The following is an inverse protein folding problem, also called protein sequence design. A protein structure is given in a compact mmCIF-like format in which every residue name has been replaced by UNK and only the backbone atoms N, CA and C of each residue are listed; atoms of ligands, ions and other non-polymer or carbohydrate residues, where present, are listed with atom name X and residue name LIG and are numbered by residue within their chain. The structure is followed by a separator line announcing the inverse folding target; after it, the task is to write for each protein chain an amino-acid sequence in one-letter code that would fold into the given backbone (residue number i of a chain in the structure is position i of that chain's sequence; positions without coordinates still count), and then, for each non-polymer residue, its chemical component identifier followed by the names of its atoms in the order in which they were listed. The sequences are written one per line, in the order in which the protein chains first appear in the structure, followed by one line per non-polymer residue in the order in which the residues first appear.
data_IF_147546268024
#
_entry.id   IF_147546268024
#
_cell.length_a   1.000
_cell.length_b   1.000
_cell.length_c   1.000
_cell.angle_alpha   90.00
_cell.angle_beta   90.00
_cell.angle_gamma   90.00
#
_symmetry.space_group_name_H-M   'P 1'
#
loop_
_entity.id
_entity.type
_entity.pdbx_description
1 polymer ?
#
# COMPACT_ATOMS: atom_id res chain seq x y z
N UNK A 1 18.56 2.81 2.73
CA UNK A 1 17.64 1.88 3.32
C UNK A 1 16.40 1.43 2.41
N UNK A 2 15.85 0.68 2.62
CA UNK A 2 14.01 0.24 2.24
C UNK A 2 13.34 0.05 3.15
N UNK A 3 12.24 0.20 2.92
CA UNK A 3 11.64 0.40 3.85
C UNK A 3 9.86 -0.68 2.98
N UNK A 4 9.38 -1.24 3.58
CA UNK A 4 8.38 -1.69 3.33
C UNK A 4 6.91 -0.91 3.28
N UNK A 5 6.23 -0.63 2.55
CA UNK A 5 4.83 0.74 2.26
C UNK A 5 4.16 -0.65 2.44
N UNK A 6 2.89 -0.70 3.21
CA UNK A 6 1.86 -1.43 3.59
C UNK A 6 0.73 -0.26 2.80
N UNK A 7 -0.13 -1.03 1.52
CA UNK A 7 -0.80 -0.40 0.89
C UNK A 7 -2.09 -1.27 1.12
N UNK A 8 -3.12 -0.75 1.85
CA UNK A 8 -4.31 -1.86 1.99
C UNK A 8 -5.66 -0.99 1.35
N UNK A 9 -6.37 -1.23 0.64
CA UNK A 9 -7.90 -0.62 0.11
C UNK A 9 -9.14 -1.91 0.73
N UNK A 10 -10.02 -1.00 1.12
CA UNK A 10 -11.50 -2.24 1.88
C UNK A 10 -12.29 -1.79 1.71
N UNK A 11 -13.15 -1.88 0.58
CA UNK A 11 -13.95 -1.34 -0.10
C UNK A 11 -13.68 0.39 -0.97
N UNK A 12 -13.73 1.58 -0.37
CA UNK A 12 -13.91 2.55 -0.77
C UNK A 12 -12.75 2.98 0.45
N UNK A 13 -12.12 2.61 1.16
CA UNK A 13 -11.30 3.18 2.52
C UNK A 13 -9.81 2.45 2.20
N UNK A 14 -8.78 3.46 1.84
CA UNK A 14 -7.50 2.81 1.76
C UNK A 14 -6.49 3.71 3.09
N UNK A 15 -5.73 2.27 3.33
CA UNK A 15 -4.29 2.82 4.30
C UNK A 15 -3.02 2.57 3.72
N UNK A 16 -2.59 3.64 3.89
CA UNK A 16 -0.74 3.50 3.51
C UNK A 16 -0.16 3.28 4.52
N UNK A 17 0.50 2.83 5.12
CA UNK A 17 1.37 2.46 6.02
C UNK A 17 2.45 1.56 6.09
N UNK A 18 3.39 2.15 7.15
CA UNK A 18 4.71 1.34 7.01
C UNK A 18 4.88 0.96 8.62
N UNK A 19 3.85 1.03 9.64
CA UNK A 19 3.54 0.78 10.70
C UNK A 19 2.42 -0.53 10.49
N UNK A 20 2.90 -1.71 11.44
CA UNK A 20 2.06 -3.18 11.20
C UNK A 20 0.80 -2.42 12.84
N UNK A 21 0.88 -2.07 13.77
CA UNK A 21 0.07 -1.82 14.23
C UNK A 21 -1.09 -0.98 14.00
N UNK A 22 -1.05 0.55 13.04
CA UNK A 22 -1.95 1.12 12.38
C UNK A 22 -2.65 0.37 10.95
N UNK A 23 -1.96 -0.79 10.34
CA UNK A 23 -2.49 -1.57 9.64
C UNK A 23 -3.64 -2.74 10.56
N UNK A 24 -3.07 -3.08 11.75
CA UNK A 24 -4.12 -4.11 12.30
C UNK A 24 -5.36 -3.35 12.70
N UNK A 25 -4.96 -1.93 13.49
CA UNK A 25 -6.35 -0.54 13.97
C UNK A 25 -7.45 -0.53 12.60
N UNK A 26 -6.67 -0.89 11.51
CA UNK A 26 -7.29 -0.40 10.32
C UNK A 26 -8.31 -1.41 10.18
N UNK A 27 -7.55 -2.93 9.43
CA UNK A 27 -8.21 -3.93 9.55
C UNK A 27 -9.27 -4.35 10.14
N UNK A 28 -9.09 -3.80 11.65
CA UNK A 28 -10.27 -3.85 12.83
C UNK A 28 -11.46 -3.11 12.86
N UNK A 29 -10.86 -2.28 12.67
CA UNK A 29 -12.48 -0.83 11.94
C UNK A 29 -13.27 -1.41 10.79
N UNK A 30 -12.72 -1.90 9.94
CA UNK A 30 -13.31 -2.98 8.96
C UNK A 30 -14.22 -3.94 8.72
N UNK A 31 -14.08 -4.53 10.22
CA UNK A 31 -14.39 -5.78 10.31
C UNK A 31 -15.76 -5.91 10.72
N UNK A 32 -16.70 -6.54 9.68
CA UNK A 32 -18.09 -6.68 9.57
C UNK A 32 -18.78 -7.32 7.65
N UNK A 33 -19.05 -6.09 7.15
CA UNK A 33 -19.36 -6.49 6.04
C UNK A 33 -18.76 -5.90 4.73
N UNK A 34 -17.12 -6.53 4.47
CA UNK A 34 -16.31 -5.74 3.77
C UNK A 34 -16.87 -6.83 2.69
N UNK A 35 -16.85 -6.47 1.60
CA UNK A 35 -16.88 -6.47 0.27
C UNK A 35 -15.52 -6.59 -0.40
N UNK A 36 -14.79 -5.54 -0.65
CA UNK A 36 -13.85 -6.05 -1.38
C UNK A 36 -12.51 -5.91 -0.29
N UNK A 37 -11.03 -6.55 -0.23
CA UNK A 37 -10.01 -6.61 -0.09
C UNK A 37 -8.80 -6.39 -1.15
N UNK A 38 -7.94 -5.29 -1.54
CA UNK A 38 -7.23 -5.40 -2.05
C UNK A 38 -5.59 -4.90 -1.16
N UNK A 39 -4.39 -5.83 -1.17
CA UNK A 39 -3.39 -5.61 -0.53
C UNK A 39 -2.73 -5.84 -0.92
N UNK A 40 -1.04 -4.85 -1.24
CA UNK A 40 0.03 -5.37 -1.31
C UNK A 40 1.14 -4.23 -0.82
N UNK A 41 2.15 -5.04 -0.88
CA UNK A 41 3.67 -4.28 0.05
C UNK A 41 4.64 -4.07 -0.75
N UNK A 42 4.82 -3.06 -1.00
CA UNK A 42 6.05 -2.61 -1.66
C UNK A 42 7.28 -1.97 -1.07
N UNK A 43 8.33 -2.50 -1.67
CA UNK A 43 9.60 -2.18 -0.99
C UNK A 43 10.43 -1.08 -1.96
N UNK A 44 10.32 0.21 -1.70
CA UNK A 44 10.75 1.41 -1.85
C UNK A 44 11.77 1.77 -0.87
N UNK A 45 12.94 2.71 -1.33
CA UNK A 45 13.86 3.14 -0.75
C UNK A 45 13.55 4.67 -0.10
N UNK A 46 14.01 4.62 1.01
CA UNK A 46 12.83 5.65 2.39
C UNK A 46 12.71 7.42 1.79
N UNK A 47 14.09 7.37 1.01
CA UNK A 47 13.57 9.27 0.34
C UNK A 47 12.22 9.32 -0.51
N UNK A 48 11.91 8.54 -0.89
CA UNK A 48 10.37 7.81 -1.81
C UNK A 48 9.16 7.51 -0.43
N UNK A 49 9.48 7.64 0.23
CA UNK A 49 8.44 7.21 1.27
C UNK A 49 7.27 8.65 1.54
N UNK A 50 7.92 9.84 1.56
CA UNK A 50 6.75 11.20 1.49
C UNK A 50 6.03 11.46 0.08
N UNK A 51 6.86 10.82 -1.04
CA UNK A 51 6.16 11.08 -1.92
C UNK A 51 4.94 10.33 -2.41
N UNK A 52 5.20 8.83 -1.93
CA UNK A 52 4.86 7.71 -1.89
C UNK A 52 3.50 7.60 -1.13
N UNK A 53 3.06 8.37 0.14
CA UNK A 53 1.98 8.51 0.75
C UNK A 53 1.18 9.65 0.23
N UNK A 54 1.67 10.29 -0.33
CA UNK A 54 0.40 11.37 -1.19
C UNK A 54 -0.17 10.98 -2.55
N UNK A 55 0.60 9.45 -3.05
CA UNK A 55 -0.43 8.83 -4.01
C UNK A 55 -1.61 8.44 -3.42
N UNK A 56 -2.66 8.06 -4.56
CA UNK A 56 -3.60 7.00 -4.25
C UNK A 56 -3.17 5.62 -4.23
N UNK A 57 -4.11 4.45 -3.67
CA UNK A 57 -3.76 2.96 -3.94
C UNK A 57 -3.36 2.91 -5.04
N UNK A 58 -4.06 3.37 -5.71
CA UNK A 58 -4.28 3.12 -7.63
C UNK A 58 -3.19 3.40 -8.35
N UNK A 59 -2.58 4.44 -8.01
CA UNK A 59 -1.28 5.61 -8.27
C UNK A 59 -0.21 4.30 -8.41
N UNK A 60 -0.09 3.64 -6.53
CA UNK A 60 0.60 3.15 -6.27
C UNK A 60 1.14 1.74 -6.39
N UNK A 61 -0.46 1.22 -6.79
CA UNK A 61 -0.70 -0.04 -7.87
C UNK A 61 0.43 -0.28 -9.11
N UNK A 62 -0.29 1.16 -9.46
CA UNK A 62 0.37 1.17 -11.16
C UNK A 62 2.41 0.74 -10.84
N UNK A 63 2.71 2.43 -10.57
CA UNK A 63 4.00 2.45 -10.27
C UNK A 63 4.89 0.68 -9.69
N UNK A 64 4.21 -0.13 -8.92
CA UNK A 64 4.70 -1.14 -8.65
C UNK A 64 4.43 -2.42 -9.86
N UNK A 65 3.36 -2.10 -10.46
CA UNK A 65 3.45 -2.77 -11.89
C UNK A 65 4.61 -2.32 -12.64
N UNK A 66 4.97 -0.90 -13.08
CA UNK A 66 5.77 -0.52 -14.33
C UNK A 66 7.18 -1.09 -13.31
N UNK A 67 7.68 -1.12 -12.13
CA UNK A 67 8.38 -1.50 -11.62
C UNK A 67 9.28 -2.43 -11.79
N UNK A 68 7.95 -3.63 -11.68
CA UNK A 68 8.02 -5.69 -12.07
C UNK A 68 8.03 -5.23 -13.34
N UNK A 69 7.67 -4.72 -14.46
CA UNK A 69 7.76 -4.97 -15.66
C UNK A 69 9.62 -4.22 -15.94
N UNK A 70 9.95 -3.40 -16.03
CA UNK A 70 11.39 -2.95 -15.98
C UNK A 70 12.45 -4.27 -15.39
N UNK A 71 12.23 -4.33 -14.33
CA UNK A 71 13.12 -5.36 -13.77
C UNK A 71 13.39 -6.81 -14.81
N UNK A 72 12.40 -7.05 -15.51
CA UNK A 72 12.41 -8.30 -16.30
C UNK A 72 12.76 -8.52 -17.75
N UNK A 73 13.00 -7.16 -18.47
CA UNK A 73 13.96 -6.67 -19.38
C UNK A 73 15.31 -6.31 -19.13
#
# INVERSE_FOLDING_TARGET
MKIKLICIRIDNDELKTTDKNEWIKFIRRHRGNVKSIEQFNWEIPENKLEKALEYSFDELYKFKLEENRREKD
#
